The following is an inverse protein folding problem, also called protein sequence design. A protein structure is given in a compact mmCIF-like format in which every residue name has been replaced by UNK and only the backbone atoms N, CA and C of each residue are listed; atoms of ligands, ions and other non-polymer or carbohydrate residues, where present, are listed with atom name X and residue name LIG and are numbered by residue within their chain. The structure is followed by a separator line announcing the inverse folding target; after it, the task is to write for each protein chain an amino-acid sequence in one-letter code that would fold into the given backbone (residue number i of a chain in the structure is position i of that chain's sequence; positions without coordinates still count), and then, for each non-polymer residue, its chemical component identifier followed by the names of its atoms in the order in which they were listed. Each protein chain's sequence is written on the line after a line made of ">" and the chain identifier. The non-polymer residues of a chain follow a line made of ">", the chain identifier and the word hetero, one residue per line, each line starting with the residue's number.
data_IF_059981091225
#
_entry.id   IF_059981091225
#
_cell.length_a   1.000
_cell.length_b   1.000
_cell.length_c   1.000
_cell.angle_alpha   90.00
_cell.angle_beta   90.00
_cell.angle_gamma   90.00
#
_symmetry.space_group_name_H-M   'P 1'
#
loop_
_entity.id
_entity.type
_entity.pdbx_description
1 polymer ?
#
# COMPACT_ATOMS: atom_id res chain seq x y z
N UNK A 1 -4.82 -11.02 -17.63
CA UNK A 1 -6.49 -11.22 -17.69
C UNK A 1 -6.76 -12.99 -17.55
N UNK A 2 -7.80 -13.16 -16.36
CA UNK A 2 -8.10 -14.51 -16.09
C UNK A 2 -8.62 -14.95 -15.54
N UNK A 3 -9.90 -16.23 -15.29
CA UNK A 3 -10.93 -16.51 -14.93
C UNK A 3 -11.58 -15.91 -13.63
N UNK A 4 -12.58 -16.11 -13.25
CA UNK A 4 -12.96 -15.50 -12.16
C UNK A 4 -12.76 -16.69 -10.90
N UNK A 5 -11.89 -16.90 -10.00
CA UNK A 5 -11.58 -17.97 -9.09
C UNK A 5 -10.22 -18.27 -9.28
N UNK A 6 -9.38 -17.59 -10.46
CA UNK A 6 -8.10 -18.17 -10.76
C UNK A 6 -6.91 -17.82 -9.66
N UNK A 7 -6.93 -16.95 -8.99
CA UNK A 7 -6.34 -17.06 -7.55
C UNK A 7 -5.96 -15.52 -8.13
N UNK A 8 -6.14 -14.56 -8.56
CA UNK A 8 -4.90 -13.42 -8.59
C UNK A 8 -5.06 -12.68 -7.71
N UNK A 9 -6.60 -12.48 -7.00
CA UNK A 9 -6.51 -11.77 -5.68
C UNK A 9 -5.55 -12.26 -4.80
N UNK A 10 -5.41 -13.89 -4.69
CA UNK A 10 -5.13 -14.42 -3.42
C UNK A 10 -3.25 -13.98 -3.67
N UNK A 11 -3.19 -14.38 -4.98
CA UNK A 11 -1.47 -13.90 -5.13
C UNK A 11 -1.16 -12.71 -5.53
N UNK A 12 -1.92 -11.72 -5.85
CA UNK A 12 -1.72 -10.59 -5.74
C UNK A 12 -1.97 -9.69 -4.21
N UNK A 13 -2.55 -10.50 -2.65
CA UNK A 13 -2.58 -10.21 -1.34
C UNK A 13 -1.65 -11.01 -1.04
N UNK A 14 -0.88 -11.86 -1.14
CA UNK A 14 0.33 -12.73 -1.01
C UNK A 14 1.53 -11.56 -1.58
N UNK A 15 1.57 -10.74 -2.44
CA UNK A 15 2.78 -10.33 -2.87
C UNK A 15 2.39 -9.10 -2.23
N UNK A 16 1.34 -8.36 -1.51
CA UNK A 16 1.68 -7.22 -0.56
C UNK A 16 2.03 -8.05 0.98
N UNK A 17 2.16 -9.05 1.17
CA UNK A 17 2.44 -9.57 2.81
C UNK A 17 1.16 -9.36 3.56
N UNK A 18 0.04 -9.31 2.60
CA UNK A 18 -1.74 -9.14 3.06
C UNK A 18 -2.58 -10.83 3.27
N UNK A 19 -1.86 -11.75 2.96
CA UNK A 19 -2.12 -13.41 2.92
C UNK A 19 -0.40 -14.36 3.07
N UNK A 20 -1.20 -15.17 3.66
CA UNK A 20 -0.05 -16.10 4.19
C UNK A 20 0.19 -16.76 2.83
N UNK A 21 2.09 -16.83 2.64
CA UNK A 21 2.80 -17.69 1.46
C UNK A 21 2.50 -19.53 2.15
N UNK A 22 2.00 -19.83 1.80
CA UNK A 22 2.20 -21.41 2.26
C UNK A 22 3.65 -22.16 1.81
N UNK A 23 3.84 -21.77 0.68
CA UNK A 23 5.16 -22.42 0.08
C UNK A 23 5.94 -21.58 -1.07
N UNK A 24 7.23 -21.77 -1.33
CA UNK A 24 7.55 -21.10 -2.10
C UNK A 24 8.08 -19.58 -1.38
N UNK A 25 8.78 -19.26 -2.37
CA UNK A 25 9.32 -17.73 -2.07
C UNK A 25 8.48 -16.69 -3.08
N UNK A 26 8.63 -15.45 -2.41
CA UNK A 26 8.71 -14.04 -3.06
C UNK A 26 9.75 -13.31 -2.29
N UNK A 27 10.21 -12.14 -3.60
CA UNK A 27 11.30 -11.79 -3.12
C UNK A 27 10.83 -9.73 -3.86
N UNK A 28 10.32 -9.17 -2.71
CA UNK A 28 10.74 -8.38 -3.86
C UNK A 28 12.00 -7.29 -3.57
N UNK A 29 12.25 -7.09 -4.75
CA UNK A 29 13.98 -6.38 -5.11
C UNK A 29 14.10 -4.96 -5.12
N UNK A 30 14.07 -3.87 -3.82
CA UNK A 30 14.53 -2.66 -4.23
C UNK A 30 15.81 -2.12 -4.32
N UNK A 31 16.44 -0.97 -4.86
CA UNK A 31 17.42 -0.65 -5.21
C UNK A 31 18.66 -0.68 -4.24
N UNK A 32 17.98 -0.78 -2.57
CA UNK A 32 18.92 -0.56 -1.58
C UNK A 32 18.59 -1.69 -0.90
N UNK A 33 17.55 -2.74 -0.65
CA UNK A 33 17.43 -3.94 0.16
C UNK A 33 16.71 -4.85 -1.13
N UNK A 34 16.59 -5.80 -0.56
CA UNK A 34 15.57 -7.07 -1.32
C UNK A 34 14.49 -7.81 0.51
N UNK A 35 13.39 -7.81 -0.35
CA UNK A 35 12.55 -8.17 0.65
C UNK A 35 11.64 -9.44 0.57
N UNK A 36 12.45 -10.95 1.05
CA UNK A 36 11.57 -11.86 1.45
C UNK A 36 10.17 -11.66 2.04
N UNK A 37 8.89 -11.79 0.87
CA UNK A 37 7.66 -11.39 1.57
C UNK A 37 7.08 -13.35 2.72
N UNK A 38 7.74 -14.10 2.15
CA UNK A 38 7.20 -15.14 2.93
C UNK A 38 7.59 -15.25 4.16
N UNK A 39 8.80 -14.69 4.45
CA UNK A 39 9.59 -14.47 5.85
C UNK A 39 9.81 -13.63 6.22
N UNK A 40 8.93 -12.34 6.13
CA UNK A 40 9.50 -11.00 6.12
C UNK A 40 9.31 -10.36 8.07
N UNK A 41 10.14 -9.51 8.18
CA UNK A 41 9.95 -9.33 9.40
C UNK A 41 9.09 -7.97 9.53
N UNK A 42 8.38 -7.95 10.91
CA UNK A 42 7.54 -7.02 11.13
C UNK A 42 8.64 -5.19 10.54
N UNK A 43 9.82 -5.04 10.85
CA UNK A 43 10.14 -3.91 10.76
C UNK A 43 10.49 -3.53 9.09
N UNK A 44 10.58 -4.76 8.73
CA UNK A 44 11.09 -4.65 6.89
C UNK A 44 9.15 -4.79 6.47
N UNK A 45 8.55 -5.58 6.83
CA UNK A 45 7.13 -5.05 6.45
C UNK A 45 6.69 -3.65 6.18
N UNK A 46 6.75 -3.05 7.68
CA UNK A 46 6.44 -1.45 7.34
C UNK A 46 7.45 -0.60 6.09
N UNK A 47 7.97 -0.66 6.11
CA UNK A 47 9.20 -0.05 4.74
C UNK A 47 8.58 -1.16 3.29
N UNK A 48 8.22 -2.20 3.52
CA UNK A 48 7.70 -2.48 2.21
C UNK A 48 6.67 -1.88 1.77
N UNK A 49 5.75 -2.04 2.78
CA UNK A 49 4.18 -1.21 2.81
C UNK A 49 4.13 0.16 2.09
N UNK A 50 6.08 0.79 2.28
CA UNK A 50 5.74 2.08 2.18
C UNK A 50 5.94 1.95 0.40
N UNK A 51 6.28 1.16 -0.34
CA UNK A 51 6.85 1.44 -1.26
C UNK A 51 5.67 0.27 -2.41
N UNK A 52 5.04 -0.82 -1.74
CA UNK A 52 4.22 -1.70 -2.45
C UNK A 52 2.56 -1.28 -1.88
N UNK A 53 1.73 -1.06 -2.60
CA UNK A 53 0.37 -0.14 -2.35
C UNK A 53 -0.69 -1.01 -3.15
N UNK A 54 -1.81 -1.18 -2.64
CA UNK A 54 -3.25 -2.12 -3.84
C UNK A 54 -4.24 -0.69 -4.13
N UNK A 55 -3.92 -1.08 -5.43
CA UNK A 55 -4.94 -0.13 -5.93
C UNK A 55 -6.48 -0.84 -6.15
N UNK A 56 -7.33 -0.54 -5.96
CA UNK A 56 -8.24 -1.31 -5.95
C UNK A 56 -9.01 -0.97 -7.48
N UNK A 57 -9.97 -1.94 -7.70
CA UNK A 57 -10.40 -2.15 -9.02
C UNK A 57 -11.63 -1.11 -9.33
N UNK A 58 -12.04 -1.34 -8.06
CA UNK A 58 -13.48 -0.25 -7.92
C UNK A 58 -12.95 0.15 -6.29
N UNK A 59 -12.45 1.88 -7.15
CA UNK A 59 -12.27 2.77 -6.82
C UNK A 59 -13.53 2.91 -5.24
N UNK A 60 -14.74 3.48 -5.21
CA UNK A 60 -15.16 3.33 -4.56
C UNK A 60 -15.73 2.73 -3.06
N UNK A 61 -15.46 1.31 -3.40
CA UNK A 61 -15.42 0.31 -2.70
C UNK A 61 -13.85 0.58 -1.85
N UNK A 62 -13.16 1.03 -1.78
CA UNK A 62 -11.91 1.51 -1.17
C UNK A 62 -12.16 3.06 -0.40
N UNK A 63 -13.05 3.71 -0.83
CA UNK A 63 -13.41 4.93 -0.40
C UNK A 63 -14.33 5.81 1.11
N UNK A 64 -13.82 5.71 1.86
CA UNK A 64 -14.87 5.94 3.08
C UNK A 64 -15.54 7.40 3.07
N UNK A 65 -17.00 7.06 2.96
CA UNK A 65 -17.75 8.38 2.57
C UNK A 65 -17.59 9.05 4.07
N UNK A 66 -17.35 8.72 4.61
CA UNK A 66 -17.27 9.70 6.05
C UNK A 66 -15.96 10.35 5.77
N UNK A 67 -15.20 10.14 5.07
CA UNK A 67 -14.14 10.97 4.99
C UNK A 67 -13.85 12.01 4.26
N UNK A 68 -12.99 13.08 4.39
CA UNK A 68 -12.93 14.55 2.80
C UNK A 68 -12.07 13.80 2.25
N UNK A 69 -11.93 14.75 1.09
CA UNK A 69 -10.95 14.48 0.02
C UNK A 69 -9.38 14.49 0.54
N UNK A 70 -9.84 15.14 1.53
CA UNK A 70 -8.03 15.81 2.03
C UNK A 70 -7.86 14.70 2.97
N UNK A 71 -8.42 14.80 3.66
CA UNK A 71 -8.62 13.04 4.62
C UNK A 71 -8.24 11.55 4.28
N UNK A 72 -8.58 11.13 3.29
CA UNK A 72 -8.51 10.11 2.43
C UNK A 72 -6.68 10.51 1.66
N UNK A 73 -6.49 11.57 1.04
CA UNK A 73 -5.15 11.78 0.64
C UNK A 73 -4.13 12.22 1.70
N UNK A 74 -4.55 12.10 2.96
CA UNK A 74 -3.49 12.62 4.40
C UNK A 74 -3.40 11.40 5.11
N UNK A 75 -4.05 10.39 5.02
CA UNK A 75 -4.43 9.53 5.98
C UNK A 75 -3.11 8.04 5.51
N UNK A 76 -2.57 8.40 4.33
CA UNK A 76 -1.40 7.33 4.15
C UNK A 76 0.00 7.77 4.53
N UNK A 77 -0.32 9.34 4.24
CA UNK A 77 0.87 10.46 4.53
C UNK A 77 1.18 10.08 6.07
N UNK A 78 0.31 10.28 6.96
CA UNK A 78 0.52 10.30 8.76
C UNK A 78 0.42 8.82 8.78
N UNK A 79 -0.35 7.95 8.99
CA UNK A 79 -0.32 6.31 9.05
C UNK A 79 1.53 6.14 8.61
N UNK A 80 1.92 6.71 7.55
CA UNK A 80 3.16 5.74 7.27
C UNK A 80 4.26 6.83 7.70
N UNK A 81 4.07 7.94 8.57
CA UNK A 81 5.02 8.81 9.31
C UNK A 81 5.90 9.17 7.96
N UNK A 82 5.01 9.76 7.01
CA UNK A 82 6.00 9.90 5.82
C UNK A 82 6.04 11.91 5.90
N UNK A 83 4.85 12.59 6.58
CA UNK A 83 4.84 13.78 6.79
C UNK A 83 5.02 13.70 8.52
N UNK A 84 5.17 14.00 9.59
CA UNK A 84 5.89 14.59 10.85
C UNK A 84 4.75 15.55 11.33
N UNK A 85 4.18 16.71 10.44
CA UNK A 85 3.19 17.55 10.78
C UNK A 85 1.61 17.84 10.78
N UNK A 86 0.78 18.20 10.52
CA UNK A 86 -0.05 18.03 9.94
C UNK A 86 -0.22 19.34 8.88
N UNK A 87 0.68 20.37 9.02
CA UNK A 87 1.11 21.31 7.83
C UNK A 87 1.53 21.13 6.59
N UNK A 88 3.03 19.56 7.54
CA UNK A 88 3.52 19.39 5.93
C UNK A 88 2.83 18.32 5.33
N UNK A 89 1.56 17.91 5.97
CA UNK A 89 0.42 16.66 5.44
C UNK A 89 -0.46 17.43 4.49
N UNK A 90 -1.02 18.45 5.08
CA UNK A 90 -1.56 19.69 4.15
C UNK A 90 -1.34 20.45 3.11
N UNK A 91 0.07 20.41 3.00
CA UNK A 91 1.38 20.93 2.25
C UNK A 91 1.13 19.87 1.06
N UNK A 92 1.63 18.68 1.11
CA UNK A 92 1.64 17.22 0.57
C UNK A 92 0.62 17.07 -0.19
N UNK A 93 -0.86 17.09 0.49
CA UNK A 93 -1.84 17.01 -0.23
C UNK A 93 -2.64 17.70 -1.59
N UNK A 94 -2.03 19.33 -1.15
CA UNK A 94 -2.17 20.24 -2.14
C UNK A 94 -1.23 19.72 -3.11
N UNK A 95 -0.47 19.78 -2.78
CA UNK A 95 0.54 19.08 -4.35
C UNK A 95 0.04 17.98 -5.10
N UNK A 96 -0.38 16.90 -4.42
CA UNK A 96 -0.72 15.83 -4.93
C UNK A 96 -2.05 16.23 -5.81
N UNK A 97 -3.00 17.14 -4.80
CA UNK A 97 -4.52 17.30 -5.61
C UNK A 97 -4.01 17.95 -6.65
N UNK A 98 -2.89 19.04 -7.20
CA UNK A 98 -2.38 20.05 -8.18
C UNK A 98 -1.95 19.03 -9.17
N UNK A 99 -1.80 18.03 -9.19
CA UNK A 99 -1.09 17.20 -10.49
C UNK A 99 -2.57 16.33 -11.27
N UNK A 100 -3.44 16.48 -10.98
CA UNK A 100 -4.70 15.79 -11.67
C UNK A 100 -5.68 16.90 -12.32
#
# INVERSE_FOLDING_TARGET
>A
VGESGSGKTTLGRAILAANHISSGQVIFHDEKNDYNLANISKQELKDYRKKAQLIFQDPYAALSPRMTVRDILAEPLEVMKITKTREEADERVREIASKC
#
